data_IF_992402815991
#
_entry.id   IF_992402815991
#
_cell.length_a   1.000
_cell.length_b   1.000
_cell.length_c   1.000
_cell.angle_alpha   90.00
_cell.angle_beta   90.00
_cell.angle_gamma   90.00
#
_symmetry.space_group_name_H-M   'P 1'
#
loop_
_entity.id
_entity.type
_entity.pdbx_description
1 polymer ?
#
# COMPACT_ATOMS: atom_id res chain seq x y z
N UNK A 1 38.45 -23.36 -4.99
CA UNK A 1 37.41 -22.68 -5.95
C UNK A 1 36.28 -22.02 -4.95
N UNK A 2 36.30 -20.84 -4.85
CA UNK A 2 34.69 -20.51 -4.48
C UNK A 2 33.46 -21.15 -4.71
N UNK A 3 32.69 -21.74 -3.95
CA UNK A 3 31.45 -22.72 -4.14
C UNK A 3 30.60 -20.97 -4.45
N UNK A 4 30.50 -20.61 -3.33
CA UNK A 4 29.39 -19.35 -3.38
C UNK A 4 29.40 -18.92 -4.68
N UNK A 5 30.81 -18.10 -5.29
CA UNK A 5 30.89 -17.42 -6.64
C UNK A 5 30.75 -18.10 -7.49
N UNK A 6 30.33 -19.41 -7.38
CA UNK A 6 30.49 -20.40 -8.68
C UNK A 6 28.81 -20.66 -8.61
N UNK A 7 28.69 -20.90 -7.36
CA UNK A 7 26.34 -21.18 -7.45
C UNK A 7 25.66 -19.96 -7.98
N UNK A 8 26.18 -18.30 -7.66
CA UNK A 8 26.03 -17.52 -7.91
C UNK A 8 26.07 -17.13 -9.62
N UNK A 9 27.06 -17.52 -10.42
CA UNK A 9 27.23 -17.36 -11.85
C UNK A 9 26.30 -18.20 -12.77
N UNK A 10 26.72 -19.98 -11.41
CA UNK A 10 25.30 -20.64 -12.12
C UNK A 10 23.68 -20.46 -12.22
N UNK A 11 23.37 -19.63 -11.03
CA UNK A 11 21.98 -19.19 -11.20
C UNK A 11 21.85 -18.25 -12.16
N UNK A 12 23.04 -17.05 -13.04
CA UNK A 12 22.43 -16.13 -13.55
C UNK A 12 22.03 -17.02 -14.60
N UNK A 13 23.50 -18.06 -15.04
CA UNK A 13 23.10 -18.51 -16.23
C UNK A 13 22.07 -19.67 -16.77
N UNK A 14 21.34 -19.81 -15.28
CA UNK A 14 20.15 -20.92 -15.57
C UNK A 14 18.72 -19.60 -15.29
N UNK A 15 18.63 -18.93 -15.54
CA UNK A 15 17.63 -17.68 -15.50
C UNK A 15 16.50 -18.11 -16.56
N UNK A 16 15.38 -18.47 -15.70
CA UNK A 16 14.12 -19.20 -16.29
C UNK A 16 14.21 -20.40 -16.38
N UNK A 17 15.10 -21.33 -15.80
CA UNK A 17 14.86 -22.66 -15.37
C UNK A 17 14.27 -22.77 -14.01
N UNK A 18 14.01 -22.01 -13.09
CA UNK A 18 13.38 -22.23 -12.14
C UNK A 18 11.73 -22.04 -12.47
N UNK A 19 10.55 -22.61 -12.35
CA UNK A 19 9.84 -22.40 -12.05
C UNK A 19 9.13 -22.12 -10.87
N UNK A 20 8.60 -21.14 -10.69
CA UNK A 20 7.88 -21.09 -9.10
C UNK A 20 6.94 -20.94 -8.79
N UNK A 21 6.04 -21.24 -7.61
CA UNK A 21 4.76 -21.70 -7.24
C UNK A 21 3.80 -20.78 -7.42
N UNK A 22 2.62 -20.67 -8.26
CA UNK A 22 2.03 -19.70 -8.20
C UNK A 22 0.68 -19.28 -7.71
N UNK A 23 0.59 -18.82 -6.52
CA UNK A 23 -0.75 -18.34 -5.72
C UNK A 23 -1.83 -18.45 -6.59
N UNK A 24 -3.02 -18.96 -6.09
CA UNK A 24 -4.08 -18.81 -6.07
C UNK A 24 -4.70 -17.42 -5.90
N UNK A 25 -5.69 -17.00 -6.67
CA UNK A 25 -6.18 -15.57 -6.77
C UNK A 25 -7.63 -15.54 -6.40
N UNK A 26 -8.61 -14.60 -5.90
CA UNK A 26 -9.52 -14.43 -5.83
C UNK A 26 -9.75 -12.96 -6.47
N UNK A 27 -10.69 -13.20 -6.89
CA UNK A 27 -11.71 -11.77 -8.00
C UNK A 27 -13.03 -12.03 -7.25
N UNK A 28 -13.43 -10.41 -7.19
CA UNK A 28 -15.42 -10.86 -7.93
C UNK A 28 -15.60 -10.37 -9.15
N UNK A 29 -17.03 -10.94 -9.62
CA UNK A 29 -17.77 -10.43 -10.55
C UNK A 29 -19.22 -9.60 -9.56
N UNK A 30 -19.44 -9.13 -9.56
CA UNK A 30 -20.53 -8.60 -8.77
C UNK A 30 -20.39 -9.13 -7.17
N UNK A 31 -21.28 -10.11 -6.94
CA UNK A 31 -21.22 -10.98 -5.94
C UNK A 31 -20.69 -12.46 -5.62
N UNK A 32 -20.43 -12.64 -6.49
CA UNK A 32 -19.79 -13.86 -7.27
C UNK A 32 -18.37 -14.47 -6.97
N UNK A 33 -18.10 -14.95 -6.43
CA UNK A 33 -16.17 -15.42 -5.72
C UNK A 33 -15.83 -16.13 -7.25
N UNK A 34 -14.97 -15.78 -7.61
CA UNK A 34 -14.19 -16.46 -8.89
C UNK A 34 -12.51 -16.85 -8.32
N UNK A 35 -12.37 -18.23 -8.65
CA UNK A 35 -11.09 -18.95 -8.02
C UNK A 35 -10.44 -18.88 -9.95
N UNK A 36 -8.83 -18.31 -9.25
CA UNK A 36 -7.94 -18.60 -10.32
C UNK A 36 -7.12 -19.27 -9.77
N UNK A 37 -6.96 -20.61 -9.84
CA UNK A 37 -6.00 -21.89 -9.41
C UNK A 37 -4.54 -21.54 -9.15
N UNK A 38 -4.14 -22.13 -8.16
CA UNK A 38 -2.88 -22.02 -7.90
C UNK A 38 -1.95 -23.35 -8.76
N UNK A 39 -0.85 -22.72 -9.04
CA UNK A 39 0.06 -23.91 -9.77
C UNK A 39 1.33 -24.13 -8.96
N UNK A 40 1.41 -25.54 -8.51
CA UNK A 40 2.93 -25.85 -8.17
C UNK A 40 4.33 -26.07 -8.94
N UNK A 41 5.09 -25.17 -8.46
CA UNK A 41 6.53 -25.34 -8.94
C UNK A 41 7.53 -25.83 -8.55
N UNK A 42 8.27 -26.02 -9.31
CA UNK A 42 9.85 -26.79 -9.55
C UNK A 42 10.80 -25.44 -9.52
N UNK A 43 11.90 -25.49 -8.37
CA UNK A 43 13.02 -24.54 -8.62
C UNK A 43 14.28 -25.51 -8.41
N UNK A 44 15.47 -24.93 -8.66
CA UNK A 44 16.95 -25.83 -8.58
C UNK A 44 17.33 -25.84 -6.85
N UNK A 45 17.18 -26.83 -6.57
CA UNK A 45 17.39 -27.50 -5.12
C UNK A 45 19.11 -27.20 -5.24
N UNK A 46 19.99 -26.15 -4.94
CA UNK A 46 21.21 -25.64 -4.82
C UNK A 46 22.22 -26.78 -3.94
N UNK A 47 21.87 -27.58 -3.14
CA UNK A 47 22.46 -27.94 -1.82
C UNK A 47 23.19 -28.97 -2.95
N UNK A 48 22.01 -30.75 -3.63
CA UNK A 48 22.73 -31.23 -4.13
C UNK A 48 23.36 -31.14 -5.45
N UNK A 49 22.87 -29.76 -5.81
CA UNK A 49 23.48 -29.49 -7.14
C UNK A 49 24.96 -29.00 -7.05
N UNK A 50 25.42 -28.33 -6.00
CA UNK A 50 26.53 -27.55 -5.97
C UNK A 50 27.63 -28.92 -5.39
N UNK A 51 26.77 -30.04 -4.70
CA UNK A 51 27.45 -31.17 -4.38
C UNK A 51 28.04 -32.04 -5.87
N UNK A 52 27.16 -31.81 -6.46
CA UNK A 52 27.38 -32.55 -8.29
C UNK A 52 28.83 -31.61 -8.64
N UNK A 53 28.51 -30.27 -8.84
CA UNK A 53 29.52 -29.68 -9.04
C UNK A 53 30.92 -30.08 -8.31
N UNK A 54 30.89 -29.91 -7.24
CA UNK A 54 32.14 -30.14 -6.63
C UNK A 54 33.35 -31.28 -6.82
N UNK A 55 32.15 -32.10 -7.51
CA UNK A 55 32.94 -33.68 -7.56
C UNK A 55 33.27 -33.79 -8.81
N UNK A 56 32.96 -32.73 -9.59
CA UNK A 56 33.02 -32.93 -10.93
C UNK A 56 33.63 -31.58 -11.42
N UNK A 57 33.92 -30.67 -11.30
CA UNK A 57 34.61 -29.32 -11.72
C UNK A 57 36.05 -29.54 -12.04
N UNK A 58 36.83 -30.56 -11.25
CA UNK A 58 38.07 -30.82 -11.52
C UNK A 58 38.46 -32.20 -12.75
N UNK A 59 37.50 -32.53 -12.70
CA UNK A 59 37.30 -33.97 -13.46
C UNK A 59 37.28 -33.36 -15.01
N UNK A 60 37.33 -34.87 -16.07
CA UNK A 60 36.96 -34.96 -17.12
C UNK A 60 35.77 -34.25 -17.86
N UNK A 61 34.77 -35.33 -16.58
CA UNK A 61 33.99 -35.03 -17.21
C UNK A 61 32.83 -33.80 -16.61
N UNK A 62 32.83 -32.71 -17.35
CA UNK A 62 31.70 -31.46 -16.98
C UNK A 62 30.64 -31.44 -16.72
N UNK A 63 29.98 -32.44 -17.40
CA UNK A 63 28.52 -32.39 -17.79
C UNK A 63 27.54 -33.17 -16.22
N UNK A 64 26.70 -32.45 -15.84
CA UNK A 64 25.73 -32.81 -14.46
C UNK A 64 24.49 -32.15 -14.77
N UNK A 65 23.14 -32.83 -14.06
CA UNK A 65 21.71 -31.98 -14.00
C UNK A 65 21.96 -31.38 -12.83
N UNK A 66 21.25 -30.63 -12.96
CA UNK A 66 20.31 -29.51 -11.49
C UNK A 66 19.40 -30.66 -11.42
N UNK A 67 19.94 -30.64 -10.02
CA UNK A 67 18.65 -31.08 -9.39
C UNK A 67 17.31 -30.54 -8.57
N UNK A 68 16.03 -30.94 -8.76
CA UNK A 68 14.55 -29.74 -8.91
C UNK A 68 14.30 -30.35 -7.74
N UNK A 69 13.89 -29.42 -6.96
CA UNK A 69 12.72 -29.74 -5.59
C UNK A 69 11.63 -28.88 -5.79
N UNK A 70 10.34 -29.25 -5.32
CA UNK A 70 9.17 -28.76 -4.91
C UNK A 70 9.32 -27.66 -4.36
N UNK A 71 8.17 -26.51 -5.30
CA UNK A 71 7.80 -25.01 -5.08
C UNK A 71 6.74 -24.66 -4.60
N UNK A 72 5.69 -25.46 -3.96
CA UNK A 72 4.59 -25.50 -3.83
C UNK A 72 3.34 -24.17 -3.67
N UNK A 73 2.45 -23.58 -4.26
CA UNK A 73 2.11 -22.05 -4.07
C UNK A 73 1.75 -22.13 -2.15
N UNK A 74 2.15 -20.78 -1.68
CA UNK A 74 2.00 -20.55 -0.77
C UNK A 74 0.37 -20.47 -0.70
N UNK A 75 -0.45 -19.74 -0.94
CA UNK A 75 -2.08 -20.05 -1.26
C UNK A 75 -2.23 -20.86 -2.05
N UNK A 76 -2.94 -21.78 -1.63
CA UNK A 76 -3.75 -22.93 -2.47
C UNK A 76 -4.91 -22.77 -3.03
N UNK A 77 -5.11 -23.16 -3.79
CA UNK A 77 -6.35 -23.48 -4.51
C UNK A 77 -8.09 -23.71 -3.63
N UNK A 78 -7.30 -24.95 -2.50
CA UNK A 78 -7.98 -24.97 -1.78
C UNK A 78 -8.62 -24.01 -0.57
N UNK A 79 -7.42 -23.14 -0.18
CA UNK A 79 -7.65 -21.72 0.87
C UNK A 79 -8.04 -20.54 0.34
N UNK A 80 -8.39 -20.82 -0.95
CA UNK A 80 -8.50 -19.57 -1.58
C UNK A 80 -10.80 -20.19 -1.69
N UNK A 81 -11.04 -21.22 -1.53
CA UNK A 81 -12.12 -21.44 -1.56
C UNK A 81 -12.63 -21.51 -0.59
N UNK A 82 -11.70 -21.81 0.70
CA UNK A 82 -12.00 -21.53 1.99
C UNK A 82 -11.99 -20.27 2.58
N UNK A 83 -11.21 -19.03 2.14
CA UNK A 83 -11.01 -18.01 2.26
C UNK A 83 -12.72 -17.24 2.72
N UNK A 84 -13.05 -16.87 3.36
CA UNK A 84 -14.07 -15.96 3.65
C UNK A 84 -13.54 -14.23 4.25
N UNK A 85 -14.57 -13.53 3.88
CA UNK A 85 -14.88 -11.98 3.85
C UNK A 85 -15.35 -11.53 4.79
N UNK A 86 -15.65 -11.92 5.95
CA UNK A 86 -16.66 -11.71 7.36
C UNK A 86 -16.07 -11.35 8.21
N UNK A 87 -15.18 -10.83 8.40
CA UNK A 87 -14.78 -9.68 9.58
C UNK A 87 -14.20 -8.31 8.73
N UNK A 88 -14.17 -7.71 9.54
CA UNK A 88 -13.41 -6.13 9.24
C UNK A 88 -12.36 -6.58 9.86
N UNK A 89 -11.35 -6.57 9.23
CA UNK A 89 -9.70 -6.43 9.78
C UNK A 89 -9.09 -5.03 9.99
N UNK A 90 -9.56 -4.00 9.76
CA UNK A 90 -9.16 -2.49 9.06
C UNK A 90 -10.34 -1.99 8.68
N UNK A 91 -10.18 -1.08 9.51
CA UNK A 91 -11.52 0.08 8.79
C UNK A 91 -11.05 1.88 9.61
N UNK A 92 -11.30 2.55 8.44
CA UNK A 92 -11.38 4.16 8.65
C UNK A 92 -12.66 4.88 8.28
N UNK A 93 -12.72 6.17 8.71
CA UNK A 93 -13.58 7.26 8.22
C UNK A 93 -12.94 8.63 8.19
N UNK A 94 -12.83 9.16 7.22
CA UNK A 94 -12.96 10.64 7.18
C UNK A 94 -14.09 11.18 6.62
N UNK A 95 -14.24 12.64 6.90
CA UNK A 95 -14.96 13.73 6.82
C UNK A 95 -15.02 14.45 6.43
N UNK A 96 -15.69 15.71 6.17
CA UNK A 96 -14.89 17.13 5.54
C UNK A 96 -14.57 17.76 4.54
N UNK A 97 -15.28 17.29 3.11
CA UNK A 97 -14.73 17.47 1.91
C UNK A 97 -15.80 18.28 1.60
N UNK A 98 -15.15 19.28 0.30
CA UNK A 98 -15.84 19.96 -0.29
C UNK A 98 -16.72 19.36 -1.52
N UNK A 99 -18.43 20.08 -2.30
CA UNK A 99 -18.98 18.97 -3.07
C UNK A 99 -17.90 18.31 -4.09
N UNK A 100 -16.74 19.20 -4.60
CA UNK A 100 -15.79 18.92 -5.45
C UNK A 100 -15.31 18.27 -5.27
N UNK A 101 -14.29 17.99 -4.07
CA UNK A 101 -13.99 16.99 -3.49
C UNK A 101 -14.42 15.75 -3.58
N UNK A 102 -16.11 15.65 -2.61
CA UNK A 102 -16.70 14.81 -2.83
C UNK A 102 -16.86 14.04 -4.23
N UNK A 103 -17.27 14.71 -5.23
CA UNK A 103 -17.39 13.87 -6.49
C UNK A 103 -16.07 12.89 -6.81
N UNK A 104 -15.20 13.45 -6.91
CA UNK A 104 -13.77 13.09 -7.40
C UNK A 104 -13.54 11.55 -5.99
N UNK A 105 -13.82 11.83 -4.80
CA UNK A 105 -13.73 10.71 -3.47
C UNK A 105 -14.99 9.48 -4.10
N UNK A 106 -16.06 9.91 -4.57
CA UNK A 106 -17.24 8.91 -4.85
C UNK A 106 -16.86 8.14 -5.80
N UNK A 107 -16.29 8.75 -7.12
CA UNK A 107 -15.63 7.98 -8.30
C UNK A 107 -14.43 7.33 -7.93
N UNK A 108 -13.34 7.56 -7.04
CA UNK A 108 -11.99 6.82 -6.74
C UNK A 108 -12.94 5.23 -5.92
N UNK A 109 -13.45 5.85 -4.98
CA UNK A 109 -14.62 5.01 -3.85
C UNK A 109 -15.47 3.65 -4.89
N UNK A 110 -15.90 3.80 -5.68
CA UNK A 110 -16.32 3.36 -6.46
C UNK A 110 -15.97 2.46 -6.82
N UNK A 111 -14.65 2.65 -7.60
CA UNK A 111 -13.50 2.49 -8.49
C UNK A 111 -12.82 1.14 -7.72
N UNK A 112 -12.56 0.99 -6.59
CA UNK A 112 -11.65 0.54 -5.78
C UNK A 112 -12.51 -0.67 -4.79
N UNK A 113 -13.90 -0.19 -4.61
CA UNK A 113 -15.14 -0.86 -3.88
C UNK A 113 -14.76 -2.34 -4.68
N UNK A 114 -14.64 -3.38 -3.91
CA UNK A 114 -14.87 -4.54 -4.10
C UNK A 114 -13.59 -5.35 -4.38
N UNK A 115 -12.33 -4.63 -4.40
CA UNK A 115 -11.03 -5.04 -5.09
C UNK A 115 -10.43 -6.18 -3.92
N UNK A 116 -9.60 -7.16 -4.41
CA UNK A 116 -8.58 -7.92 -3.23
C UNK A 116 -7.77 -7.88 -3.61
N UNK A 117 -7.01 -7.89 -2.54
CA UNK A 117 -5.76 -7.99 -2.12
C UNK A 117 -5.12 -9.54 -1.40
N UNK A 118 -5.01 -10.34 -2.21
CA UNK A 118 -4.63 -11.62 -2.56
C UNK A 118 -3.01 -12.03 -1.39
N UNK A 119 -3.07 -12.82 -0.57
CA UNK A 119 -1.86 -13.53 -0.06
C UNK A 119 -0.35 -12.99 -0.91
N UNK A 120 0.23 -12.03 -0.83
CA UNK A 120 1.30 -11.45 -1.41
C UNK A 120 1.12 -10.50 -2.76
N UNK A 121 -0.09 -9.88 -2.65
CA UNK A 121 -0.01 -9.25 -3.39
C UNK A 121 -0.18 -7.75 -2.88
N UNK A 122 0.89 -6.47 -3.84
CA UNK A 122 0.59 -5.38 -3.81
C UNK A 122 -0.58 -4.17 -3.91
N UNK A 123 -1.27 -3.75 -3.49
CA UNK A 123 -1.86 -2.65 -3.94
C UNK A 123 -1.36 -1.45 -4.19
N UNK A 124 -2.11 -0.91 -5.19
CA UNK A 124 -1.18 0.01 -6.03
C UNK A 124 -2.63 1.22 -6.31
N UNK A 125 -2.83 2.13 -5.65
CA UNK A 125 -4.17 2.93 -5.83
C UNK A 125 -3.98 3.11 -7.26
N UNK A 126 -2.77 4.12 -7.85
CA UNK A 126 -2.72 4.63 -8.96
C UNK A 126 -2.91 3.60 -10.06
N UNK A 127 -2.15 2.26 -9.63
CA UNK A 127 -2.04 1.38 -10.72
C UNK A 127 -3.93 0.79 -11.04
N UNK A 128 -4.41 0.65 -9.71
CA UNK A 128 -5.75 -0.19 -9.54
C UNK A 128 -7.17 0.57 -10.42
N UNK A 129 -6.67 2.37 -10.17
CA UNK A 129 -7.58 3.15 -11.07
C UNK A 129 -7.29 3.69 -11.95
N UNK A 130 -6.10 4.33 -12.48
CA UNK A 130 -5.35 4.51 -13.96
C UNK A 130 -6.13 5.82 -13.78
N UNK A 131 -6.29 6.42 -14.71
CA UNK A 131 -6.24 7.78 -15.28
C UNK A 131 -7.55 8.14 -14.84
N UNK A 132 -7.00 9.52 -13.89
CA UNK A 132 -8.17 10.45 -13.23
C UNK A 132 -8.69 11.60 -13.70
N UNK A 133 -8.82 11.66 -15.14
CA UNK A 133 -8.87 13.02 -15.70
C UNK A 133 -10.39 13.68 -15.80
N UNK A 134 -10.41 14.68 -16.79
CA UNK A 134 -11.79 15.03 -16.79
C UNK A 134 -12.99 13.75 -17.96
N UNK A 135 -12.02 13.09 -19.11
CA UNK A 135 -12.54 12.00 -19.65
C UNK A 135 -13.17 10.55 -19.05
N UNK A 136 -12.86 10.39 -17.25
CA UNK A 136 -13.34 9.58 -16.38
C UNK A 136 -13.89 10.47 -15.55
N UNK A 137 -14.74 11.71 -15.53
CA UNK A 137 -16.03 12.31 -14.74
C UNK A 137 -15.07 13.22 -13.27
N UNK A 138 -13.74 12.93 -13.89
CA UNK A 138 -12.95 13.75 -12.19
C UNK A 138 -13.16 14.99 -12.76
N UNK A 139 -13.20 15.73 -11.64
CA UNK A 139 -13.57 17.40 -11.17
C UNK A 139 -12.47 18.08 -10.90
N UNK A 140 -12.47 19.28 -11.59
CA UNK A 140 -11.48 21.02 -10.46
C UNK A 140 -11.77 20.68 -9.23
N UNK A 141 -10.77 20.81 -8.13
CA UNK A 141 -11.00 20.63 -7.25
C UNK A 141 -10.02 20.58 -6.60
N UNK A 142 -9.86 21.37 -4.93
CA UNK A 142 -8.87 21.70 -3.56
C UNK A 142 -7.27 20.89 -3.80
N UNK A 143 -6.03 21.29 -4.22
CA UNK A 143 -4.89 20.31 -4.12
C UNK A 143 -4.24 21.16 -3.23
N UNK A 144 -2.78 20.68 -2.89
CA UNK A 144 -1.53 21.28 -2.31
C UNK A 144 -0.46 21.08 -3.43
N UNK A 145 -0.13 22.67 -3.73
CA UNK A 145 1.02 23.00 -4.85
C UNK A 145 2.07 24.01 -4.53
N UNK A 146 3.34 23.27 -4.70
CA UNK A 146 4.05 24.34 -3.85
C UNK A 146 3.87 24.76 -2.32
N UNK A 147 3.54 23.91 -1.60
CA UNK A 147 2.63 23.88 -0.33
C UNK A 147 2.06 25.49 0.38
N UNK A 148 1.09 25.65 -0.61
CA UNK A 148 0.01 26.43 -0.79
C UNK A 148 -0.92 25.89 -1.14
N UNK A 149 -2.54 26.30 -1.09
CA UNK A 149 -3.45 25.51 -1.52
C UNK A 149 -3.97 26.25 -3.37
N UNK A 150 -4.24 25.36 -3.84
CA UNK A 150 -4.63 25.45 -5.68
C UNK A 150 -5.73 24.33 -6.04
N UNK A 151 -5.91 24.36 -7.30
CA UNK A 151 -7.22 23.95 -7.76
C UNK A 151 -6.32 22.91 -9.03
N UNK A 152 -6.68 21.60 -9.34
CA UNK A 152 -6.34 20.90 -10.38
C UNK A 152 -7.54 19.45 -10.76
N UNK A 153 -7.56 18.98 -11.61
CA UNK A 153 -9.23 17.59 -12.00
C UNK A 153 -8.41 16.74 -11.14
N UNK A 154 -9.37 15.78 -10.02
CA UNK A 154 -8.70 14.94 -9.13
C UNK A 154 -8.74 15.29 -8.31
N UNK A 155 -8.62 16.83 -7.56
CA UNK A 155 -8.30 17.29 -6.30
C UNK A 155 -9.35 16.76 -4.98
N UNK A 156 -8.86 16.36 -3.94
CA UNK A 156 -9.27 15.45 -2.87
C UNK A 156 -9.32 14.44 -2.77
N UNK A 157 -8.74 13.64 -3.80
CA UNK A 157 -8.58 11.82 -3.59
C UNK A 157 -7.35 11.11 -2.42
N UNK A 158 -6.65 12.49 -2.19
CA UNK A 158 -5.52 12.22 -1.18
C UNK A 158 -6.34 11.86 -0.01
N UNK A 159 -7.79 12.54 0.32
CA UNK A 159 -8.55 12.28 1.46
C UNK A 159 -9.03 10.89 1.53
N UNK A 160 -9.07 10.05 -0.01
CA UNK A 160 -9.90 8.66 -0.40
C UNK A 160 -8.35 7.70 0.22
N UNK A 161 -6.81 8.18 -0.27
CA UNK A 161 -5.66 7.69 0.05
C UNK A 161 -5.63 7.59 1.21
N UNK A 162 -5.70 8.84 2.12
CA UNK A 162 -5.56 8.82 3.90
C UNK A 162 -6.70 7.37 4.15
N UNK A 163 -7.75 7.75 3.76
CA UNK A 163 -8.59 6.80 4.39
C UNK A 163 -8.54 5.47 4.39
N UNK A 164 -8.13 5.13 2.76
CA UNK A 164 -7.23 3.69 2.31
C UNK A 164 -6.56 3.30 2.90
N UNK A 165 -4.95 4.14 3.23
CA UNK A 165 -3.83 3.52 4.32
C UNK A 165 -4.36 3.58 5.71
N UNK A 166 -5.11 4.54 6.43
CA UNK A 166 -5.23 4.25 7.86
C UNK A 166 -6.07 2.32 8.14
N UNK A 167 -7.12 2.32 6.87
CA UNK A 167 -7.69 1.09 6.76
C UNK A 167 -6.64 -0.23 6.50
N UNK A 168 -5.71 0.32 5.77
CA UNK A 168 -5.05 -0.67 5.54
C UNK A 168 -4.03 -1.18 6.51
N UNK A 169 -3.47 0.12 7.47
CA UNK A 169 -2.87 0.20 8.51
C UNK A 169 -3.11 -0.68 9.79
N UNK A 170 -4.64 -0.73 10.02
CA UNK A 170 -4.83 -1.13 11.07
C UNK A 170 -5.43 -2.55 10.84
N UNK A 171 -5.51 -2.68 9.22
CA UNK A 171 -5.89 -4.49 8.80
C UNK A 171 -4.31 -5.08 9.14
N UNK A 172 -3.15 -4.43 9.54
CA UNK A 172 -1.58 -4.77 9.63
C UNK A 172 -1.46 -4.88 8.26
N UNK A 173 -1.63 -4.51 7.22
CA UNK A 173 -0.95 -4.47 5.93
C UNK A 173 0.20 -3.61 5.98
N UNK A 174 1.16 -4.21 5.28
CA UNK A 174 2.77 -3.88 5.13
C UNK A 174 2.37 -2.48 4.56
N UNK A 175 3.15 -1.73 4.70
CA UNK A 175 3.25 -0.17 4.34
C UNK A 175 4.46 -0.07 3.06
N UNK A 176 3.99 -0.51 1.91
CA UNK A 176 5.04 -0.72 0.62
C UNK A 176 5.05 1.15 -0.14
N UNK A 177 4.51 2.39 -0.07
CA UNK A 177 4.71 3.02 0.04
C UNK A 177 3.62 3.96 0.17
N UNK A 178 3.85 5.26 0.99
CA UNK A 178 3.12 6.31 0.96
C UNK A 178 3.88 7.68 1.05
N UNK A 179 3.10 8.85 0.91
CA UNK A 179 3.78 9.87 1.29
C UNK A 179 2.81 10.99 1.60
N UNK A 180 3.58 11.66 2.82
CA UNK A 180 2.52 12.45 3.88
C UNK A 180 2.21 14.16 3.32
N UNK A 181 1.27 14.43 3.41
CA UNK A 181 1.05 16.04 3.09
C UNK A 181 2.59 16.71 3.38
N UNK A 182 2.78 17.44 2.99
CA UNK A 182 4.09 18.98 2.94
C UNK A 182 3.84 19.62 4.45
N UNK A 183 2.26 20.14 4.47
CA UNK A 183 2.13 20.55 6.10
C UNK A 183 0.97 19.76 6.42
N UNK A 184 0.70 20.02 7.81
CA UNK A 184 -0.64 19.21 8.35
C UNK A 184 -1.78 19.67 7.97
N UNK A 185 -2.73 19.12 7.85
CA UNK A 185 -4.43 18.99 7.48
C UNK A 185 -4.86 18.32 8.45
N UNK A 186 -6.09 19.44 9.45
CA UNK A 186 -6.22 19.05 10.52
C UNK A 186 -7.20 18.16 10.72
N UNK A 187 -7.58 17.41 9.74
CA UNK A 187 -8.89 16.72 9.76
C UNK A 187 -8.28 15.32 9.56
N UNK A 188 -6.99 15.12 8.97
CA UNK A 188 -6.21 13.78 9.43
C UNK A 188 -5.31 12.97 10.90
N UNK A 189 -5.30 12.30 11.14
CA UNK A 189 -4.43 11.92 12.33
C UNK A 189 -2.86 12.19 11.36
N UNK A 190 -2.50 13.13 12.45
CA UNK A 190 -0.74 13.47 12.48
C UNK A 190 -0.02 11.97 12.10
N UNK A 191 0.89 12.08 11.00
CA UNK A 191 1.69 10.90 11.50
C UNK A 191 1.12 9.52 10.46
N UNK A 192 -0.37 10.22 9.84
CA UNK A 192 -0.73 8.94 9.30
C UNK A 192 -1.57 9.47 7.64
N UNK A 193 -1.03 10.09 7.53
CA UNK A 193 -1.41 10.85 6.04
C UNK A 193 -1.12 10.35 4.94
N UNK A 194 -1.71 10.14 3.79
CA UNK A 194 -1.40 9.48 2.23
C UNK A 194 -1.95 10.68 1.25
N UNK A 195 -1.12 11.37 0.73
CA UNK A 195 -0.88 11.75 -0.54
C UNK A 195 -0.95 11.28 -1.87
N UNK A 196 -1.71 11.36 -2.79
CA UNK A 196 -1.28 10.47 -4.26
C UNK A 196 -1.46 11.96 -5.55
N UNK A 197 -0.61 11.65 -6.00
CA UNK A 197 -0.66 12.28 -7.47
C UNK A 197 -0.45 11.30 -8.47
N UNK A 198 -1.57 11.27 -9.65
CA UNK A 198 -1.49 10.61 -10.54
C UNK A 198 0.00 10.57 -11.84
N UNK A 199 0.58 8.99 -11.89
CA UNK A 199 2.07 9.14 -12.11
C UNK A 199 3.00 9.70 -11.57
N UNK A 200 2.86 10.18 -10.36
CA UNK A 200 4.03 10.66 -9.47
C UNK A 200 4.35 10.22 -8.09
N UNK A 201 2.54 10.23 -7.38
CA UNK A 201 2.64 10.21 -5.82
C UNK A 201 2.09 8.97 -5.48
N UNK A 202 1.75 7.85 -5.52
CA UNK A 202 0.84 6.60 -4.84
C UNK A 202 1.15 5.97 -3.37
N UNK A 203 0.03 5.32 -3.45
CA UNK A 203 -0.35 4.76 -2.02
C UNK A 203 -0.53 3.50 -2.41
N UNK A 204 0.74 2.42 -1.91
CA UNK A 204 0.78 1.32 -2.13
C UNK A 204 0.95 0.70 -0.51
N UNK A 205 0.33 -0.77 -0.38
CA UNK A 205 0.26 -1.69 0.38
C UNK A 205 0.41 -3.54 0.13
N UNK A 206 1.24 -4.14 0.73
CA UNK A 206 1.30 -5.51 0.23
C UNK A 206 0.45 -6.49 1.70
N UNK A 207 -0.17 -7.05 0.93
CA UNK A 207 -0.68 -8.24 2.01
C UNK A 207 0.10 -9.60 2.31
N UNK A 208 0.19 -9.21 3.54
CA UNK A 208 2.24 -10.31 3.99
C UNK A 208 1.26 -11.14 4.50
N UNK A 209 -0.10 -11.53 4.98
CA UNK A 209 -0.86 -12.76 5.63
C UNK A 209 -0.98 -13.48 4.64
N UNK A 210 -1.35 -14.76 5.02
CA UNK A 210 -1.80 -15.79 4.65
C UNK A 210 -3.74 -15.85 3.97
N UNK A 211 -4.12 -14.99 4.23
CA UNK A 211 -5.76 -14.97 3.82
C UNK A 211 -5.72 -13.06 2.99
N UNK A 212 -6.47 -13.79 2.10
CA UNK A 212 -7.23 -12.58 1.09
C UNK A 212 -8.31 -11.54 2.20
N UNK A 213 -7.43 -9.99 1.68
CA UNK A 213 -8.79 -9.21 2.20
C UNK A 213 -9.53 -8.19 0.59
N UNK A 214 -10.45 -8.12 0.82
CA UNK A 214 -11.38 -7.41 0.25
C UNK A 214 -11.33 -5.79 0.78
N UNK A 215 -11.36 -4.85 -0.87
CA UNK A 215 -11.61 -3.45 0.38
C UNK A 215 -13.08 -3.12 -0.13
N UNK A 216 -13.20 -2.52 0.86
CA UNK A 216 -15.63 -2.58 0.99
C UNK A 216 -15.34 -0.84 1.05
N UNK A 217 -16.13 0.17 0.32
CA UNK A 217 -16.01 1.85 0.78
C UNK A 217 -17.59 1.99 0.91
N UNK A 218 -17.79 2.89 1.62
CA UNK A 218 -19.28 3.30 2.02
C UNK A 218 -19.12 5.13 1.89
N UNK A 219 -19.89 5.46 0.81
CA UNK A 219 -19.47 7.16 0.83
C UNK A 219 -21.02 7.40 0.86
N UNK A 220 -21.03 8.51 1.57
CA UNK A 220 -22.21 9.14 2.02
C UNK A 220 -22.01 10.31 2.93
N UNK A 221 -23.34 11.01 3.50
CA UNK A 221 -23.24 12.06 4.72
C UNK A 221 -22.07 12.90 4.63
N UNK A 222 -21.47 13.19 3.94
CA UNK A 222 -20.10 13.98 4.27
C UNK A 222 -18.94 13.40 3.96
N UNK A 223 -19.25 11.94 4.52
CA UNK A 223 -18.14 11.00 4.63
C UNK A 223 -17.63 9.74 3.52
N UNK A 224 -16.23 9.55 4.07
CA UNK A 224 -16.20 8.18 3.12
C UNK A 224 -15.12 7.15 3.95
N UNK A 225 -15.95 6.32 4.27
CA UNK A 225 -14.97 4.93 4.52
C UNK A 225 -14.70 4.05 4.06
N UNK A 226 -13.65 3.47 4.62
CA UNK A 226 -12.72 2.17 3.56
C UNK A 226 -12.79 0.96 4.72
N UNK A 227 -13.10 0.02 4.62
CA UNK A 227 -13.17 -1.44 5.22
C UNK A 227 -12.28 -2.35 4.37
N UNK A 228 -11.14 -3.16 5.08
CA UNK A 228 -10.76 -4.28 4.62
C UNK A 228 -11.66 -5.48 5.11
N UNK A 229 -12.11 -6.16 4.39
CA UNK A 229 -12.56 -7.57 4.96
C UNK A 229 -12.05 -8.83 4.82
N UNK A 230 -12.04 -9.91 5.22
CA UNK A 230 -11.09 -10.73 5.14
C UNK A 230 -11.56 -11.64 7.09
N UNK A 231 -10.33 -12.39 7.01
CA UNK A 231 -10.38 -13.42 8.38
C UNK A 231 -9.63 -12.32 9.45
N UNK A 232 -9.66 -12.37 10.57
CA UNK A 232 -8.98 -11.48 11.39
C UNK A 232 -7.96 -12.10 11.87
N UNK A 233 -6.53 -12.27 12.11
CA UNK A 233 -5.35 -12.88 12.66
C UNK A 233 -5.00 -11.87 13.63
N UNK A 234 -4.74 -10.54 13.63
CA UNK A 234 -4.27 -9.62 13.94
C UNK A 234 -5.04 -8.73 14.70
N UNK A 235 -4.71 -7.57 15.88
CA UNK A 235 -4.72 -6.38 16.40
C UNK A 235 -3.85 -5.50 16.74
N UNK A 236 -4.24 -4.11 15.73
CA UNK A 236 -3.49 -2.97 15.51
C UNK A 236 -3.71 -1.98 16.65
N UNK A 237 -2.91 -1.11 17.29
CA UNK A 237 -2.89 -0.35 18.05
C UNK A 237 -1.78 0.36 17.62
N UNK A 238 -2.19 2.30 17.06
CA UNK A 238 -1.55 3.36 17.16
C UNK A 238 -1.74 3.90 18.22
N UNK A 239 -0.32 4.73 18.73
CA UNK A 239 0.69 5.27 19.65
C UNK A 239 0.61 6.96 19.28
N UNK A 240 -0.06 7.72 18.74
CA UNK A 240 1.02 8.93 18.74
C UNK A 240 1.96 9.68 19.52
N UNK A 241 3.20 9.73 19.12
CA UNK A 241 3.74 10.59 20.41
C UNK A 241 4.10 11.54 20.70
N UNK A 242 3.01 12.67 20.13
CA UNK A 242 3.16 13.87 20.49
C UNK A 242 3.82 14.80 19.14
N UNK A 243 3.59 16.00 19.59
CA UNK A 243 4.29 16.81 18.57
C UNK A 243 5.65 17.63 19.12
N UNK A 244 6.92 18.05 18.15
CA UNK A 244 7.99 18.54 18.85
C UNK A 244 8.73 19.37 17.89
N UNK A 245 9.35 19.70 17.69
CA UNK A 245 9.94 21.08 16.70
C UNK A 245 9.15 21.94 15.79
N UNK A 246 9.03 22.60 16.50
CA UNK A 246 8.00 23.33 15.66
C UNK A 246 8.68 24.43 15.18
N UNK A 247 8.13 24.87 13.88
CA UNK A 247 8.67 25.89 12.98
C UNK A 247 7.53 27.00 13.14
N UNK A 248 7.72 28.34 12.40
CA UNK A 248 7.23 29.54 12.52
C UNK A 248 6.86 29.36 10.95
N UNK A 249 5.15 29.93 10.77
CA UNK A 249 5.09 30.08 9.41
C UNK A 249 5.50 31.27 8.39
N UNK A 250 5.91 31.54 7.35
CA UNK A 250 6.67 32.72 6.52
C UNK A 250 5.62 33.17 5.61
N UNK A 251 5.73 34.38 5.39
CA UNK A 251 4.86 35.37 4.38
C UNK A 251 5.40 34.79 3.05
N UNK A 252 3.85 34.59 2.14
CA UNK A 252 4.10 34.11 0.71
C UNK A 252 2.96 35.31 -0.17
N UNK A 253 3.78 35.72 -1.25
CA UNK A 253 2.66 36.35 -1.96
C UNK A 253 2.45 35.77 -3.42
N UNK A 254 1.32 35.71 -3.77
CA UNK A 254 0.77 34.70 -4.75
C UNK A 254 -0.15 35.39 -5.77
N UNK A 255 0.25 35.51 -6.89
CA UNK A 255 -0.58 35.88 -8.16
C UNK A 255 -1.56 35.58 -8.63
N UNK A 256 -1.20 34.36 -8.65
CA UNK A 256 -2.37 33.04 -9.51
C UNK A 256 -2.59 32.14 -8.59
N UNK A 257 -4.05 31.56 -9.26
CA UNK A 257 -4.55 30.29 -8.34
C UNK A 257 -4.19 30.29 -6.98
N UNK A 258 -4.65 31.56 -6.51
CA UNK A 258 -4.79 32.35 -4.92
C UNK A 258 -5.66 31.85 -3.99
N UNK A 259 -5.01 31.10 -2.89
CA UNK A 259 -6.34 31.06 -1.74
C UNK A 259 -5.24 31.50 -0.96
N UNK A 260 -6.07 32.45 0.11
CA UNK A 260 -5.44 33.17 1.10
C UNK A 260 -5.27 32.07 2.40
N UNK A 261 -3.83 32.36 3.16
CA UNK A 261 -3.98 31.92 4.60
C UNK A 261 -3.40 32.24 5.45
N UNK A 262 -4.06 31.98 6.74
CA UNK A 262 -3.66 32.62 7.96
C UNK A 262 -2.20 32.12 8.55
N UNK A 263 -1.73 30.89 7.95
CA UNK A 263 -0.74 29.92 8.08
C UNK A 263 -1.33 29.37 9.34
N UNK A 264 -0.01 28.09 9.46
CA UNK A 264 0.16 27.00 10.61
C UNK A 264 1.72 26.95 11.37
N UNK A 265 1.31 26.71 12.36
CA UNK A 265 2.94 26.04 12.64
C UNK A 265 3.54 24.41 11.85
N UNK A 266 4.77 24.38 11.21
CA UNK A 266 5.24 23.30 11.03
C UNK A 266 5.41 22.15 12.46
N UNK A 267 5.66 21.19 12.55
CA UNK A 267 5.97 20.47 13.38
C UNK A 267 6.32 18.87 13.13
N UNK A 268 7.23 18.26 14.04
CA UNK A 268 7.82 16.89 13.71
C UNK A 268 6.78 15.61 14.72
N UNK A 269 6.34 14.99 14.09
CA UNK A 269 5.29 13.70 15.12
C UNK A 269 5.81 12.36 15.07
N UNK A 270 5.37 11.83 15.79
CA UNK A 270 6.45 10.09 15.23
C UNK A 270 4.62 9.15 15.78
N UNK A 271 4.45 8.44 14.92
CA UNK A 271 3.00 7.05 15.42
C UNK A 271 3.53 5.97 15.55
N UNK A 272 3.61 5.28 16.42
CA UNK A 272 4.07 3.70 16.58
C UNK A 272 3.00 2.99 16.46
N UNK A 273 3.20 1.88 15.59
CA UNK A 273 1.75 0.61 15.17
C UNK A 273 2.60 -0.36 15.80
N UNK A 274 1.61 -0.91 16.55
CA UNK A 274 1.95 -1.73 17.21
C UNK A 274 1.05 -3.37 17.27
N UNK A 275 1.50 -4.54 15.88
CA UNK A 275 0.46 -5.41 15.70
C UNK A 275 1.16 -6.88 16.96
N UNK A 276 -0.36 -7.03 17.42
CA UNK A 276 -0.38 -7.87 18.39
C UNK A 276 -1.34 -9.21 17.49
N UNK A 277 -0.92 -10.49 18.39
CA UNK A 277 -1.88 -11.56 17.70
C UNK A 277 -3.29 -11.92 18.85
N UNK A 278 -4.16 -12.58 18.29
CA UNK A 278 -4.95 -12.31 19.06
C UNK A 278 -5.24 -12.94 20.61
N UNK A 279 -4.15 -13.75 20.92
CA UNK A 279 -4.08 -13.79 22.19
C UNK A 279 -2.90 -12.32 23.07
N UNK A 280 -3.27 -11.64 22.22
CA UNK A 280 -2.31 -9.88 22.55
C UNK A 280 -1.06 -9.83 22.69
N UNK A 281 -0.13 -11.07 22.23
CA UNK A 281 1.12 -11.16 22.39
C UNK A 281 2.04 -10.02 21.22
N UNK A 282 2.56 -9.57 21.33
CA UNK A 282 2.99 -8.22 20.32
C UNK A 282 3.99 -9.11 19.21
N UNK A 283 3.77 -8.91 18.23
CA UNK A 283 4.10 -9.38 16.86
C UNK A 283 5.04 -8.55 16.47
N UNK A 284 4.97 -7.41 16.15
CA UNK A 284 5.78 -6.39 15.47
C UNK A 284 5.56 -4.48 16.00
N UNK A 285 6.68 -3.55 16.27
CA UNK A 285 6.40 -2.73 16.43
C UNK A 285 7.20 -1.84 15.61
N UNK A 286 6.57 -0.85 15.00
CA UNK A 286 7.32 0.09 13.92
C UNK A 286 7.02 1.33 14.45
N UNK A 287 7.68 2.77 14.03
CA UNK A 287 7.82 4.20 14.65
C UNK A 287 7.59 4.86 13.25
N UNK A 288 7.34 5.54 12.75
CA UNK A 288 7.13 6.27 11.47
C UNK A 288 6.94 7.97 11.99
N UNK A 289 8.04 8.34 11.79
CA UNK A 289 8.58 9.92 12.05
C UNK A 289 8.08 10.95 10.75
N UNK A 290 7.11 11.87 10.90
CA UNK A 290 6.76 12.23 9.89
C UNK A 290 7.09 14.27 10.19
N UNK A 291 7.94 14.98 9.21
CA UNK A 291 7.95 16.23 9.26
C UNK A 291 7.41 16.88 8.70
N UNK A 292 6.00 17.95 9.15
CA UNK A 292 5.78 18.67 8.65
C UNK A 292 6.03 20.34 8.47
N UNK A 293 5.34 21.12 7.08
CA UNK A 293 6.54 22.17 6.89
C UNK A 293 5.41 23.22 7.31
N UNK A 294 5.65 24.53 7.78
CA UNK A 294 4.69 25.45 8.03
C UNK A 294 3.87 25.45 7.17
N UNK A 295 2.76 25.72 7.10
CA UNK A 295 1.70 26.43 6.28
C UNK A 295 2.11 27.63 6.10
N UNK A 296 2.47 28.31 5.14
CA UNK A 296 2.99 29.81 4.84
C UNK A 296 1.32 30.77 4.92
N UNK A 297 1.54 31.86 5.39
CA UNK A 297 0.85 32.66 5.19
C UNK A 297 0.83 33.05 3.94
N UNK A 298 -0.42 33.30 3.27
CA UNK A 298 -0.86 33.70 2.26
C UNK A 298 -1.07 34.98 1.79
N UNK A 299 -0.72 35.87 1.29
CA UNK A 299 -1.49 37.02 0.57
C UNK A 299 -1.54 37.09 -0.87
N UNK A 300 -3.04 37.08 -1.38
CA UNK A 300 -2.98 37.38 -2.75
C UNK A 300 -2.86 38.67 -3.20
N UNK A 301 -2.17 39.27 -4.10
CA UNK A 301 -1.66 40.56 -4.63
C UNK A 301 -2.08 40.58 -6.08
#
# INVERSE_FOLDING_TARGET
>A
MDTNRAQELLAERSEGADVPGVNAKISFNGKDKQITPSEDGEIIDWEPTMKEFDKRVTGDDREWDATYKPDPAEFTTDDAKKATFNDTVGEFTTEGYSAASGKNIELVAQQVNGAVVNPGETFSLNGHTGPRGTAQGYVESGIIIDGHSGSAVGGGISQFATTLYNAAYFAGMEDTAHTPHSYYISRYPAGREATVYEGAIDLQFTNTFNTPVRIETDFGGGKITVRLKGTKTVDVESVNNGRWAKTEPQRKSVSEDCSPSSGAPGFTTSDTRVIKDLSGKEISRETTTTVYDPQPIVTCG
#
